data_IF_384336170018
#
_entry.id   IF_384336170018
#
_cell.length_a   1.000
_cell.length_b   1.000
_cell.length_c   1.000
_cell.angle_alpha   90.00
_cell.angle_beta   90.00
_cell.angle_gamma   90.00
#
_symmetry.space_group_name_H-M   'P 1'
#
loop_
_entity.id
_entity.type
_entity.pdbx_description
1 polymer ?
#
# COMPACT_ATOMS: atom_id res chain seq x y z
N UNK A 1 -16.65 -12.21 7.65
CA UNK A 1 -15.79 -11.56 7.77
C UNK A 1 -17.13 -10.41 8.01
N UNK A 2 -17.71 -9.72 8.46
CA UNK A 2 -18.31 -8.71 8.43
C UNK A 2 -17.24 -7.14 7.96
N UNK A 3 -18.02 -6.88 6.49
CA UNK A 3 -17.56 -5.29 6.09
C UNK A 3 -18.57 -4.58 6.50
N UNK A 4 -17.88 -3.26 6.60
CA UNK A 4 -19.18 -2.06 6.96
C UNK A 4 -19.34 -1.37 5.26
N UNK A 5 -20.55 -1.87 4.49
CA UNK A 5 -20.47 -1.28 3.46
C UNK A 5 -20.09 -0.02 3.39
N UNK A 6 -20.79 1.03 3.93
CA UNK A 6 -21.01 2.61 4.37
C UNK A 6 -19.40 3.21 4.52
N UNK A 7 -17.94 2.39 5.17
CA UNK A 7 -16.74 2.83 5.16
C UNK A 7 -16.76 2.55 3.97
N UNK A 8 -16.27 1.28 3.67
CA UNK A 8 -15.87 0.72 2.16
C UNK A 8 -16.17 1.62 0.96
N UNK A 9 -17.70 2.25 1.28
CA UNK A 9 -17.93 3.31 -0.10
C UNK A 9 -17.22 5.01 0.89
N UNK A 10 -16.97 5.29 1.84
CA UNK A 10 -16.31 6.36 2.06
C UNK A 10 -14.59 6.33 1.65
N UNK A 11 -13.91 4.76 1.89
CA UNK A 11 -12.66 5.22 1.38
C UNK A 11 -12.78 4.92 -0.16
N UNK A 12 -13.64 4.46 -0.31
CA UNK A 12 -13.63 4.44 -2.21
C UNK A 12 -13.72 5.75 -2.50
N UNK A 13 -15.14 6.72 -1.96
CA UNK A 13 -14.61 7.92 -2.60
C UNK A 13 -13.50 8.97 -2.92
N UNK A 14 -12.41 8.54 -1.67
CA UNK A 14 -11.12 9.35 -1.76
C UNK A 14 -9.86 8.04 -1.92
N UNK A 15 -10.56 7.39 -2.44
CA UNK A 15 -9.15 6.47 -2.81
C UNK A 15 -8.47 6.94 -3.98
N UNK A 16 -8.72 7.48 -5.30
CA UNK A 16 -8.27 8.39 -5.99
C UNK A 16 -6.54 9.30 -5.91
N UNK A 17 -6.88 9.51 -4.32
CA UNK A 17 -6.08 10.15 -3.50
C UNK A 17 -4.78 10.01 -3.08
N UNK A 18 -5.16 8.70 -2.99
CA UNK A 18 -3.75 7.39 -2.62
C UNK A 18 -2.69 8.03 -2.41
N UNK A 19 -2.20 8.68 -3.67
CA UNK A 19 -0.85 9.04 -4.27
C UNK A 19 -0.36 10.19 -4.39
N UNK A 20 -1.54 11.04 -3.74
CA UNK A 20 -1.07 12.88 -3.43
C UNK A 20 -0.25 13.01 -2.31
N UNK A 21 1.02 13.66 -2.19
CA UNK A 21 1.52 13.35 -0.39
C UNK A 21 0.65 14.49 0.23
N UNK A 22 -0.28 15.42 -0.28
CA UNK A 22 -0.59 16.91 -0.19
C UNK A 22 -2.22 16.50 0.30
N UNK A 23 -2.82 15.49 -0.39
CA UNK A 23 -3.97 14.99 -0.10
C UNK A 23 -4.77 14.28 1.07
N UNK A 24 -5.59 13.67 1.42
CA UNK A 24 -6.41 13.36 2.67
C UNK A 24 -5.21 11.89 3.05
N UNK A 25 -4.63 11.81 2.35
CA UNK A 25 -3.22 10.46 2.46
C UNK A 25 -2.09 10.90 2.84
N UNK A 26 -1.84 12.55 3.51
CA UNK A 26 -0.95 12.75 4.02
C UNK A 26 0.12 12.15 5.06
N UNK A 27 -0.89 11.54 6.08
CA UNK A 27 -0.15 11.29 7.15
C UNK A 27 0.50 9.70 7.12
N UNK A 28 -0.16 9.09 5.65
CA UNK A 28 0.16 7.67 5.63
C UNK A 28 1.94 8.24 4.67
N UNK A 29 1.51 8.87 4.31
CA UNK A 29 2.96 9.55 3.40
C UNK A 29 4.12 10.24 4.26
N UNK A 30 3.75 10.22 5.56
CA UNK A 30 4.27 11.06 6.21
C UNK A 30 5.08 9.78 7.05
N UNK A 31 4.42 8.86 7.12
CA UNK A 31 4.70 7.57 8.05
C UNK A 31 5.57 6.21 7.54
N UNK A 32 5.01 6.48 6.46
CA UNK A 32 6.21 5.37 5.42
C UNK A 32 7.21 5.75 5.81
N UNK A 33 8.34 6.27 5.41
CA UNK A 33 9.67 5.81 5.54
C UNK A 33 9.77 5.13 7.40
N UNK A 34 8.81 6.05 7.91
CA UNK A 34 9.09 5.41 9.42
C UNK A 34 9.11 3.87 9.59
N UNK A 35 8.02 3.37 9.26
CA UNK A 35 7.39 2.01 8.92
C UNK A 35 8.47 1.54 7.91
N UNK A 36 8.72 1.96 7.13
CA UNK A 36 9.58 1.18 6.31
C UNK A 36 10.96 0.76 6.97
N UNK A 37 11.76 1.87 7.58
CA UNK A 37 13.06 1.97 8.70
C UNK A 37 12.91 0.70 9.46
N UNK A 38 11.86 0.76 10.46
CA UNK A 38 11.42 -0.12 11.26
C UNK A 38 11.56 -1.49 10.96
N UNK A 39 11.03 -1.84 9.80
CA UNK A 39 10.76 -3.21 9.15
C UNK A 39 12.17 -3.38 9.08
N UNK A 40 12.68 -2.79 8.13
CA UNK A 40 14.57 -3.13 7.38
C UNK A 40 15.27 -3.81 8.57
N UNK A 41 14.72 -2.64 10.22
CA UNK A 41 15.53 -2.71 11.27
C UNK A 41 15.52 -4.22 11.84
N UNK A 42 14.59 -5.22 11.30
CA UNK A 42 13.93 -6.09 11.97
C UNK A 42 13.88 -7.20 11.19
N UNK A 43 13.99 -7.02 9.77
CA UNK A 43 13.90 -8.04 8.69
C UNK A 43 15.08 -7.74 7.16
N UNK A 44 15.69 -8.75 6.87
CA UNK A 44 16.60 -8.67 5.76
C UNK A 44 15.02 -8.64 4.36
N UNK A 45 15.11 -7.65 3.47
CA UNK A 45 13.75 -7.83 2.94
C UNK A 45 14.17 -8.16 1.26
N UNK A 46 15.44 -8.68 1.21
CA UNK A 46 15.93 -8.97 -0.12
C UNK A 46 15.26 -10.46 -0.22
N UNK A 47 15.04 -10.73 -1.24
CA UNK A 47 14.16 -12.04 -1.42
C UNK A 47 12.57 -12.66 -0.42
N UNK A 48 12.75 -11.54 0.66
CA UNK A 48 11.72 -12.18 2.01
C UNK A 48 10.26 -11.77 0.99
N UNK A 49 9.04 -12.98 1.92
CA UNK A 49 7.94 -12.84 0.86
C UNK A 49 7.00 -12.42 1.78
N UNK A 50 7.07 -11.04 1.95
CA UNK A 50 5.65 -10.67 2.41
C UNK A 50 3.92 -10.31 2.52
N UNK A 51 3.24 -10.43 3.04
CA UNK A 51 1.95 -10.06 2.97
C UNK A 51 1.94 -8.81 3.72
N UNK A 52 1.38 -7.49 2.63
CA UNK A 52 1.28 -6.40 2.95
C UNK A 52 -0.60 -6.31 3.21
N UNK A 53 -1.26 -6.73 4.17
CA UNK A 53 -2.71 -6.44 4.80
C UNK A 53 -2.99 -4.86 4.77
N UNK A 54 -4.08 -4.79 3.95
CA UNK A 54 -4.51 -3.38 4.55
C UNK A 54 -3.71 -2.72 3.40
N UNK A 55 -2.95 -3.02 2.55
CA UNK A 55 -2.05 -2.39 1.50
C UNK A 55 -2.83 -0.99 0.85
N UNK A 56 -4.00 -1.03 1.06
CA UNK A 56 -4.45 0.47 0.41
C UNK A 56 -4.13 0.82 -1.00
N UNK A 57 -3.85 1.98 -1.09
CA UNK A 57 -3.14 2.10 -2.92
C UNK A 57 -1.81 1.88 -2.88
N UNK A 58 -1.34 1.50 -1.78
CA UNK A 58 -0.01 0.51 -1.73
C UNK A 58 1.39 1.44 -1.96
N UNK A 59 0.82 1.93 -1.16
CA UNK A 59 2.67 2.82 -0.26
C UNK A 59 3.34 2.23 0.26
N UNK A 60 3.12 1.49 1.05
CA UNK A 60 4.08 0.83 1.90
C UNK A 60 4.08 -0.73 0.67
N UNK A 61 3.71 -1.33 0.55
CA UNK A 61 3.92 -2.11 -0.89
C UNK A 61 4.85 -1.99 -1.62
N UNK A 62 4.93 -0.62 -2.18
CA UNK A 62 5.89 -0.24 -3.16
C UNK A 62 7.20 -0.03 -2.20
N UNK A 63 7.09 0.39 -1.39
CA UNK A 63 8.44 0.84 -0.67
C UNK A 63 9.04 -0.34 -0.24
N UNK A 64 8.38 -1.62 0.07
CA UNK A 64 9.04 -2.95 0.50
C UNK A 64 9.49 -3.42 -0.59
N UNK A 65 8.63 -3.47 -2.14
CA UNK A 65 9.28 -4.10 -3.32
C UNK A 65 9.94 -3.38 -3.65
N UNK A 66 10.54 -2.59 -3.57
CA UNK A 66 11.76 -1.34 -4.43
C UNK A 66 13.36 -2.20 -3.26
N UNK A 67 12.52 -2.41 -1.71
CA UNK A 67 13.95 -2.86 -0.95
C UNK A 67 14.47 -4.06 -1.10
N UNK A 68 13.43 -4.88 -2.23
CA UNK A 68 14.08 -6.47 -3.15
C UNK A 68 12.80 -7.29 -2.23
N UNK A 69 11.62 -7.01 -1.80
CA UNK A 69 10.92 -8.33 -0.81
C UNK A 69 9.69 -8.17 -2.06
N UNK A 70 9.14 -9.66 -2.19
CA UNK A 70 8.32 -10.22 -2.87
C UNK A 70 6.94 -10.01 -2.28
N UNK A 71 6.31 -9.10 -2.75
CA UNK A 71 5.34 -8.06 -2.25
C UNK A 71 3.45 -8.72 -2.53
N UNK A 72 2.97 -9.25 -1.42
CA UNK A 72 1.65 -9.43 -2.13
C UNK A 72 0.78 -8.56 -1.19
N UNK A 73 -0.09 -7.74 -2.50
CA UNK A 73 -0.89 -6.66 -1.55
C UNK A 73 -2.12 -7.25 -1.33
N UNK A 74 -3.16 -7.10 0.06
CA UNK A 74 -4.63 -7.46 0.42
C UNK A 74 -5.31 -6.41 1.00
N UNK A 75 -6.46 -5.58 0.46
CA UNK A 75 -7.23 -5.20 0.96
C UNK A 75 -8.64 -4.92 0.38
N UNK A 76 -9.62 -5.06 1.49
CA UNK A 76 -10.88 -5.00 0.98
C UNK A 76 -11.38 -3.97 0.35
N UNK A 77 -11.06 -2.80 0.25
CA UNK A 77 -11.61 -1.85 -1.11
C UNK A 77 -11.42 -2.70 -2.53
N UNK A 78 -11.97 -2.24 -3.34
CA UNK A 78 -11.66 -2.19 -4.53
C UNK A 78 -11.16 -1.35 -5.54
N UNK A 79 -11.41 -0.09 -5.11
CA UNK A 79 -11.00 1.16 -5.36
C UNK A 79 -9.58 1.28 -5.16
N UNK A 80 -9.08 1.06 -4.00
CA UNK A 80 -7.79 1.15 -3.32
C UNK A 80 -6.85 -0.13 -4.07
N UNK A 81 -7.12 -1.48 -4.31
CA UNK A 81 -6.58 -2.21 -5.32
C UNK A 81 -6.62 -1.28 -6.31
N UNK A 82 -8.12 -1.45 -6.77
CA UNK A 82 -7.06 -0.83 -8.42
C UNK A 82 -6.35 0.55 -8.84
N UNK A 83 -6.02 1.64 -7.71
CA UNK A 83 -4.87 2.30 -7.38
C UNK A 83 -3.84 1.34 -7.67
N UNK A 84 -3.99 0.71 -6.78
CA UNK A 84 -2.17 -0.03 -5.99
C UNK A 84 -1.89 -0.46 -7.35
N UNK A 85 -2.90 -1.62 -8.31
CA UNK A 85 -2.46 -1.97 -9.92
C UNK A 85 -1.56 -0.80 -10.48
N UNK A 86 -2.78 -0.02 -10.44
CA UNK A 86 -2.48 1.11 -11.56
C UNK A 86 -0.77 1.59 -11.40
N UNK A 87 -0.87 2.30 -9.96
CA UNK A 87 0.50 2.73 -9.50
C UNK A 87 1.65 2.12 -9.63
N UNK A 88 1.70 0.54 -9.48
CA UNK A 88 2.82 -0.27 -9.51
C UNK A 88 3.50 -0.44 -11.02
N UNK A 89 2.12 -0.30 -11.92
CA UNK A 89 2.81 -0.24 -12.88
C UNK A 89 3.13 1.30 -13.76
N UNK A 90 3.26 1.87 -13.25
CA UNK A 90 4.25 3.50 -13.57
C UNK A 90 4.77 3.41 -12.74
N UNK A 91 5.61 2.45 -11.81
CA UNK A 91 6.61 2.45 -11.28
C UNK A 91 6.89 1.27 -11.83
N UNK A 92 6.62 0.27 -12.56
CA UNK A 92 7.90 -0.98 -13.24
C UNK A 92 8.15 -1.93 -11.78
N UNK A 93 6.63 -2.21 -10.96
CA UNK A 93 7.13 -3.18 -10.02
C UNK A 93 6.17 -4.07 -10.13
N UNK A 94 6.51 -5.12 -9.60
CA UNK A 94 6.14 -6.64 -9.64
C UNK A 94 5.29 -6.99 -8.01
N UNK A 95 4.49 -6.40 -7.75
CA UNK A 95 3.46 -6.74 -6.73
C UNK A 95 2.23 -7.82 -6.98
N UNK A 96 1.98 -8.39 -6.36
CA UNK A 96 0.81 -9.16 -6.65
C UNK A 96 -0.78 -8.55 -6.03
#
# INVERSE_FOLDING_TARGET
>A
MNIDEQEVEKFDSVAHHWWNPDGPFKPLHMLNPVRLNFIKKKLELNNTKIIDVGCGGGLLSEELCKSGAKVTGLDSSTKSIEIANSHKEISNLKID
#
